data_IF_147004146917
#
_entry.id   IF_147004146917
#
_cell.length_a   1.000
_cell.length_b   1.000
_cell.length_c   1.000
_cell.angle_alpha   90.00
_cell.angle_beta   90.00
_cell.angle_gamma   90.00
#
_symmetry.space_group_name_H-M   'P 1'
#
loop_
_entity.id
_entity.type
_entity.pdbx_description
1 polymer ?
#
# COMPACT_ATOMS: atom_id res chain seq x y z
N UNK A 1 -5.16 -26.91 42.73
CA UNK A 1 -4.07 -26.27 41.69
C UNK A 1 -3.20 -26.30 42.15
N UNK A 2 -1.94 -26.58 41.85
CA UNK A 2 -0.57 -26.54 41.98
C UNK A 2 -0.31 -25.14 42.15
N UNK A 3 0.24 -24.39 42.88
CA UNK A 3 0.13 -23.04 43.18
C UNK A 3 1.79 -22.55 42.79
N UNK A 4 1.73 -21.88 41.43
CA UNK A 4 3.41 -21.22 40.81
C UNK A 4 4.10 -21.02 41.79
N UNK A 5 5.04 -21.35 41.69
CA UNK A 5 6.17 -20.96 42.72
C UNK A 5 6.92 -19.54 42.33
N UNK A 6 7.26 -18.91 43.08
CA UNK A 6 8.08 -17.50 42.52
C UNK A 6 9.30 -18.06 42.06
N UNK A 7 9.86 -18.70 41.91
CA UNK A 7 10.66 -19.22 40.88
C UNK A 7 10.39 -19.65 39.74
N UNK A 8 9.18 -20.15 39.88
CA UNK A 8 8.72 -20.67 38.41
C UNK A 8 8.48 -19.38 37.82
N UNK A 9 7.60 -18.81 38.23
CA UNK A 9 7.63 -17.39 37.41
C UNK A 9 7.76 -16.31 36.88
N UNK A 10 9.63 -16.53 38.15
CA UNK A 10 10.55 -15.56 37.31
C UNK A 10 11.42 -16.66 36.14
N UNK A 11 11.21 -17.64 35.98
CA UNK A 11 11.78 -18.12 35.24
C UNK A 11 10.79 -18.28 33.68
N UNK A 12 9.29 -18.03 33.84
CA UNK A 12 8.68 -18.12 32.97
C UNK A 12 9.08 -16.43 32.29
N UNK A 13 8.86 -15.48 33.35
CA UNK A 13 8.86 -13.90 32.74
C UNK A 13 10.17 -14.13 32.16
N UNK A 14 11.57 -13.83 32.78
CA UNK A 14 12.82 -14.44 31.73
C UNK A 14 12.82 -14.61 30.78
N UNK A 15 12.13 -16.31 30.27
CA UNK A 15 12.16 -16.83 29.62
C UNK A 15 11.36 -15.79 28.38
N UNK A 16 10.28 -15.11 28.51
CA UNK A 16 9.27 -14.19 28.19
C UNK A 16 9.82 -12.83 27.47
N UNK A 17 10.88 -12.38 28.32
CA UNK A 17 11.95 -11.49 27.91
C UNK A 17 12.76 -11.87 27.47
N UNK A 18 13.81 -12.90 27.25
CA UNK A 18 14.33 -13.65 26.30
C UNK A 18 13.48 -13.74 24.94
N UNK A 19 12.79 -14.35 24.78
CA UNK A 19 11.78 -14.03 23.63
C UNK A 19 11.82 -13.50 22.25
N UNK A 20 11.35 -12.00 23.63
CA UNK A 20 10.79 -10.73 22.97
C UNK A 20 11.79 -10.31 22.63
N UNK A 21 13.21 -10.28 23.49
CA UNK A 21 14.62 -9.62 22.89
C UNK A 21 15.07 -10.20 21.16
N UNK A 22 14.87 -11.67 21.37
CA UNK A 22 15.43 -11.99 20.34
C UNK A 22 14.33 -11.62 19.20
N UNK A 23 13.13 -11.75 19.24
CA UNK A 23 12.19 -11.12 18.32
C UNK A 23 11.97 -10.09 17.82
N UNK A 24 13.05 -8.91 18.84
CA UNK A 24 12.97 -7.70 18.10
C UNK A 24 14.55 -7.36 17.17
N UNK A 25 15.25 -7.91 17.61
CA UNK A 25 16.04 -8.04 16.48
C UNK A 25 16.14 -8.86 15.13
N UNK A 26 15.24 -9.77 15.44
CA UNK A 26 14.85 -11.07 14.03
C UNK A 26 14.08 -10.02 13.34
N UNK A 27 13.64 -9.08 13.84
CA UNK A 27 12.08 -8.44 13.20
C UNK A 27 12.39 -7.06 12.93
N UNK A 28 13.40 -6.46 13.66
CA UNK A 28 13.59 -5.46 13.29
C UNK A 28 14.75 -5.40 12.17
N UNK A 29 15.69 -6.54 11.87
CA UNK A 29 16.37 -6.75 10.81
C UNK A 29 15.86 -6.91 9.80
N UNK A 30 14.60 -7.72 9.47
CA UNK A 30 13.53 -7.83 8.53
C UNK A 30 12.88 -6.78 7.72
N UNK A 31 12.60 -6.18 8.93
CA UNK A 31 11.74 -5.28 8.40
C UNK A 31 12.70 -3.84 7.66
N UNK A 32 13.85 -3.42 8.13
CA UNK A 32 15.01 -2.83 7.79
C UNK A 32 15.31 -3.18 6.11
N UNK A 33 15.27 -4.71 6.34
CA UNK A 33 15.63 -4.77 4.85
C UNK A 33 14.76 -4.62 3.60
N UNK A 34 13.64 -5.02 4.03
CA UNK A 34 12.25 -4.62 3.28
C UNK A 34 12.15 -3.14 2.88
N UNK A 35 12.22 -2.33 3.96
CA UNK A 35 12.29 -0.79 3.90
C UNK A 35 13.17 -0.33 2.90
N UNK A 36 14.61 -0.97 2.72
CA UNK A 36 15.87 -0.58 1.96
C UNK A 36 15.22 -0.88 0.63
N UNK A 37 15.25 -2.20 0.89
CA UNK A 37 14.59 -2.44 -0.70
C UNK A 37 13.20 -1.51 -1.21
N UNK A 38 12.32 -1.44 -0.57
CA UNK A 38 11.37 -0.69 -1.35
C UNK A 38 11.70 0.62 -1.50
N UNK A 39 12.76 1.35 -0.88
CA UNK A 39 13.49 2.64 -1.60
C UNK A 39 14.08 2.55 -2.43
N UNK A 40 14.80 1.71 -2.54
CA UNK A 40 15.70 1.27 -4.00
C UNK A 40 14.88 1.16 -5.04
N UNK A 41 13.84 0.22 -4.98
CA UNK A 41 12.77 -0.08 -5.87
C UNK A 41 12.19 1.09 -6.37
N UNK A 42 11.67 1.96 -5.63
CA UNK A 42 10.88 2.88 -5.96
C UNK A 42 11.49 3.90 -6.59
N UNK A 43 12.97 4.10 -6.23
CA UNK A 43 14.09 5.34 -6.92
C UNK A 43 14.11 5.28 -8.07
N UNK A 44 14.63 3.91 -7.99
CA UNK A 44 15.06 2.72 -9.50
C UNK A 44 14.03 3.06 -10.29
N UNK A 45 12.38 2.89 -10.27
CA UNK A 45 11.79 3.09 -11.07
C UNK A 45 11.11 4.40 -10.97
N UNK A 46 11.09 5.21 -10.56
CA UNK A 46 10.74 6.38 -10.89
C UNK A 46 11.45 7.85 -11.32
N UNK A 47 12.77 7.20 -11.32
CA UNK A 47 13.88 7.88 -11.54
C UNK A 47 13.67 9.48 -11.13
N UNK A 48 13.40 10.03 -9.70
CA UNK A 48 13.23 11.25 -9.14
C UNK A 48 14.34 12.07 -9.01
N UNK A 49 14.30 13.62 -9.32
CA UNK A 49 15.14 14.22 -9.47
C UNK A 49 15.64 14.83 -8.20
N UNK A 50 14.59 14.90 -7.23
CA UNK A 50 14.82 14.88 -5.62
C UNK A 50 13.61 14.15 -5.16
N UNK A 51 14.18 13.97 -3.85
CA UNK A 51 13.31 13.07 -3.05
C UNK A 51 13.12 14.04 -1.55
N UNK A 52 12.05 13.56 -0.84
CA UNK A 52 12.39 13.77 0.56
C UNK A 52 11.89 12.40 1.41
N UNK A 53 12.08 12.02 2.87
CA UNK A 53 11.85 10.74 3.11
C UNK A 53 11.03 11.43 4.55
N UNK A 54 10.08 10.91 4.77
CA UNK A 54 9.47 11.01 6.33
C UNK A 54 9.18 8.96 6.97
N UNK A 55 10.00 9.28 8.12
CA UNK A 55 9.93 8.19 8.87
C UNK A 55 8.61 7.73 9.29
N UNK A 56 7.36 6.74 9.29
CA UNK A 56 6.68 6.90 9.78
C UNK A 56 7.12 5.30 10.77
N UNK A 57 7.07 5.76 12.10
CA UNK A 57 7.62 4.93 13.15
C UNK A 57 9.29 4.41 12.52
N UNK A 58 9.79 4.03 13.50
CA UNK A 58 11.32 3.86 13.07
C UNK A 58 11.47 2.41 12.36
N UNK A 59 10.99 1.65 12.27
CA UNK A 59 11.06 0.32 11.86
C UNK A 59 9.61 -0.26 11.05
N UNK A 60 8.08 0.41 10.80
CA UNK A 60 7.71 -0.03 10.06
C UNK A 60 7.02 0.63 9.17
N UNK A 61 7.60 1.79 8.52
CA UNK A 61 7.57 2.48 7.06
C UNK A 61 7.92 3.68 7.16
N UNK A 62 8.32 4.38 5.89
CA UNK A 62 8.10 5.60 5.45
C UNK A 62 6.86 5.92 4.79
N UNK A 63 6.95 7.59 4.74
CA UNK A 63 6.64 8.59 2.99
C UNK A 63 7.63 9.14 2.47
N UNK A 64 7.69 8.75 1.58
CA UNK A 64 8.57 9.86 0.22
C UNK A 64 7.54 10.21 -0.80
N UNK A 65 8.34 11.39 -0.76
CA UNK A 65 7.85 12.00 -2.17
C UNK A 65 8.75 12.36 -3.18
N UNK A 66 8.93 11.78 -4.27
CA UNK A 66 9.92 11.81 -5.46
C UNK A 66 9.26 12.81 -6.56
N UNK A 67 9.92 14.08 -6.68
CA UNK A 67 9.75 15.20 -7.68
C UNK A 67 10.52 14.57 -9.14
N UNK A 68 9.52 14.87 -10.23
CA UNK A 68 9.97 14.16 -11.55
C UNK A 68 10.00 15.03 -12.30
N UNK A 69 10.96 14.66 -13.09
CA UNK A 69 11.38 15.38 -14.70
C UNK A 69 10.34 14.94 -15.65
N UNK A 70 8.76 15.21 -15.56
CA UNK A 70 8.02 14.85 -16.36
C UNK A 70 7.22 15.89 -16.74
N UNK A 71 6.80 16.47 -18.06
CA UNK A 71 6.13 17.79 -18.62
C UNK A 71 4.67 18.10 -17.94
N UNK A 72 3.76 16.44 -17.85
CA UNK A 72 2.62 16.29 -17.23
C UNK A 72 2.58 15.38 -16.04
N UNK A 73 3.89 15.37 -15.13
CA UNK A 73 3.86 14.72 -14.16
C UNK A 73 4.40 15.33 -12.86
N UNK A 74 4.31 16.02 -11.79
CA UNK A 74 4.66 16.57 -11.00
C UNK A 74 5.41 15.84 -9.75
N UNK A 75 4.91 14.90 -9.39
CA UNK A 75 5.83 14.59 -8.40
C UNK A 75 4.63 12.73 -7.89
N UNK A 76 5.31 12.00 -7.35
CA UNK A 76 4.70 10.58 -6.71
C UNK A 76 5.33 10.55 -5.40
N UNK A 77 4.67 10.32 -4.59
CA UNK A 77 4.44 10.00 -3.68
C UNK A 77 3.80 8.59 -2.90
N UNK A 78 5.42 7.61 -2.25
CA UNK A 78 5.15 6.51 -1.57
C UNK A 78 4.70 6.39 -0.23
N UNK A 79 3.77 5.90 -0.07
CA UNK A 79 3.50 5.10 1.33
C UNK A 79 4.21 3.97 1.59
N UNK A 80 5.38 2.85 2.79
CA UNK A 80 5.40 1.69 2.49
C UNK A 80 4.93 1.50 4.45
N UNK A 81 3.98 1.11 4.45
CA UNK A 81 3.72 0.25 5.82
C UNK A 81 3.73 -1.04 6.06
N UNK A 82 4.41 -1.55 7.42
CA UNK A 82 5.11 -3.10 7.40
C UNK A 82 4.15 -3.28 8.61
N UNK A 83 4.08 -4.49 8.70
CA UNK A 83 4.30 -4.91 10.43
C UNK A 83 4.54 -5.35 11.39
N UNK A 84 4.50 -4.79 12.43
CA UNK A 84 5.85 -4.31 13.07
C UNK A 84 6.51 -5.57 13.44
N UNK A 85 6.71 -6.66 12.96
CA UNK A 85 7.51 -7.22 13.54
C UNK A 85 8.76 -7.57 14.53
N UNK A 86 9.24 -6.65 14.52
CA UNK A 86 9.73 -6.49 16.05
C UNK A 86 8.96 -6.47 17.52
N UNK A 87 7.99 -6.10 17.42
CA UNK A 87 7.49 -6.49 18.63
C UNK A 87 6.32 -8.12 19.05
N UNK A 88 7.14 -8.97 19.83
CA UNK A 88 6.54 -10.12 19.79
C UNK A 88 5.25 -10.33 20.56
N UNK A 89 4.54 -9.25 21.26
CA UNK A 89 3.33 -9.52 21.87
C UNK A 89 2.23 -8.57 20.67
N UNK A 90 2.32 -7.65 20.36
CA UNK A 90 2.00 -7.12 19.01
C UNK A 90 2.02 -7.21 17.71
N UNK A 91 2.92 -8.25 17.66
CA UNK A 91 3.05 -8.57 15.91
C UNK A 91 1.82 -9.84 15.71
N UNK A 92 1.59 -10.64 16.68
CA UNK A 92 -0.16 -11.81 16.63
C UNK A 92 -1.03 -10.55 16.08
N UNK A 93 -1.03 -9.82 17.18
CA UNK A 93 -2.37 -8.22 17.23
C UNK A 93 -2.47 -7.93 15.81
N UNK A 94 -1.51 -7.57 15.12
CA UNK A 94 -1.32 -6.41 14.03
C UNK A 94 -1.26 -7.47 13.06
N UNK A 95 -1.09 -8.75 12.84
CA UNK A 95 -1.20 -9.59 11.78
C UNK A 95 -2.80 -10.40 11.79
N UNK A 96 -3.58 -9.74 13.22
CA UNK A 96 -5.04 -10.30 13.16
C UNK A 96 -5.35 -9.04 12.35
N UNK A 97 -5.30 -7.89 12.62
CA UNK A 97 -5.75 -6.77 12.68
C UNK A 97 -5.85 -6.23 10.52
N UNK A 98 -4.50 -5.89 11.13
CA UNK A 98 -4.34 -5.09 9.70
C UNK A 98 -3.90 -6.44 8.76
N UNK A 99 -3.71 -7.51 8.69
CA UNK A 99 -3.73 -8.75 7.62
C UNK A 99 -2.00 -9.05 6.90
N UNK A 100 -1.89 -7.32 6.19
CA UNK A 100 -0.61 -7.61 5.39
C UNK A 100 0.18 -6.15 5.81
N UNK A 101 1.43 -5.99 4.75
CA UNK A 101 2.28 -5.19 4.44
C UNK A 101 1.35 -4.55 3.69
N UNK A 102 1.55 -2.88 3.20
CA UNK A 102 0.68 -1.83 2.68
C UNK A 102 1.50 -0.83 2.08
N UNK A 103 1.41 -0.89 0.54
CA UNK A 103 1.75 0.27 0.07
C UNK A 103 0.84 1.20 -0.93
N UNK A 104 1.02 2.53 -0.56
CA UNK A 104 0.11 3.17 -1.14
C UNK A 104 0.91 4.51 -1.87
N UNK A 105 0.34 4.30 -3.54
CA UNK A 105 0.94 5.30 -4.11
C UNK A 105 0.62 6.06 -5.19
N UNK A 106 0.67 7.39 -4.60
CA UNK A 106 -0.34 8.77 -5.38
C UNK A 106 0.84 9.30 -6.34
N UNK A 107 0.20 9.74 -7.78
CA UNK A 107 0.37 10.27 -8.54
C UNK A 107 -0.02 11.59 -9.13
N UNK A 108 0.34 12.41 -8.95
CA UNK A 108 0.25 13.88 -8.82
C UNK A 108 0.65 15.11 -10.12
N UNK A 109 -0.66 14.69 -11.10
CA UNK A 109 -0.62 15.70 -12.54
C UNK A 109 -0.21 17.07 -12.58
N UNK A 110 1.04 17.43 -13.30
CA UNK A 110 0.97 19.19 -13.56
C UNK A 110 0.07 20.19 -14.14
N UNK A 111 -0.92 19.00 -15.08
CA UNK A 111 -2.05 19.95 -15.38
C UNK A 111 -3.23 18.80 -15.78
N UNK A 112 -4.08 19.66 -15.35
CA UNK A 112 -5.94 18.80 -15.32
C UNK A 112 -5.75 17.49 -16.44
N UNK A 113 -5.38 16.30 -16.02
CA UNK A 113 -5.70 15.27 -16.40
C UNK A 113 -6.62 13.91 -15.68
N UNK A 114 -6.88 14.43 -14.94
CA UNK A 114 -7.90 13.66 -14.12
C UNK A 114 -9.32 14.59 -14.31
N UNK A 115 -10.02 14.45 -15.33
CA UNK A 115 -12.10 14.90 -15.09
C UNK A 115 -12.97 14.19 -14.31
N UNK A 116 -12.68 13.15 -14.18
CA UNK A 116 -13.92 11.83 -14.04
C UNK A 116 -13.42 10.86 -12.41
N UNK A 117 -13.97 11.05 -11.56
CA UNK A 117 -14.39 10.41 -9.66
C UNK A 117 -14.36 8.94 -10.50
N UNK A 118 -13.48 7.75 -10.35
CA UNK A 118 -13.39 6.48 -10.55
C UNK A 118 -12.46 5.90 -9.74
N UNK A 119 -13.28 4.66 -8.88
CA UNK A 119 -12.67 4.08 -8.37
C UNK A 119 -12.74 2.52 -8.13
N UNK A 120 -12.00 1.55 -8.72
CA UNK A 120 -11.70 0.54 -9.12
C UNK A 120 -10.98 -0.47 -7.86
N UNK A 121 -12.42 -0.96 -6.78
CA UNK A 121 -12.16 -1.53 -5.60
C UNK A 121 -12.41 -3.01 -5.73
N UNK A 122 -11.33 -3.98 -5.12
CA UNK A 122 -10.92 -5.07 -5.47
C UNK A 122 -12.06 -5.73 -4.13
N UNK A 123 -12.77 -6.81 -4.47
CA UNK A 123 -13.91 -7.03 -3.43
C UNK A 123 -13.45 -7.60 -1.86
N UNK A 124 -13.88 -7.37 -0.82
CA UNK A 124 -12.90 -7.54 0.71
C UNK A 124 -11.90 -7.06 0.67
N UNK A 125 -11.28 -5.73 0.10
CA UNK A 125 -10.21 -4.97 0.65
C UNK A 125 -10.56 -3.79 1.81
N UNK A 126 -12.01 -3.24 1.82
CA UNK A 126 -12.19 -2.95 3.14
C UNK A 126 -13.08 -3.77 3.92
N UNK A 127 -12.83 -3.73 5.42
CA UNK A 127 -14.04 -4.35 6.15
C UNK A 127 -15.39 -3.52 6.40
N UNK A 128 -15.13 -2.50 5.94
CA UNK A 128 -16.82 -1.88 6.04
C UNK A 128 -17.29 -1.70 4.00
N UNK A 129 -17.92 -1.23 4.30
CA UNK A 129 -18.82 -0.26 2.99
C UNK A 129 -18.32 0.36 2.05
N UNK A 130 -18.13 0.11 0.97
CA UNK A 130 -17.16 1.45 -0.14
C UNK A 130 -17.98 2.51 0.32
N UNK A 131 -19.01 3.23 0.95
CA UNK A 131 -19.50 4.57 1.44
C UNK A 131 -18.79 4.66 2.62
N UNK A 132 -17.98 4.32 3.39
CA UNK A 132 -16.89 4.50 4.17
C UNK A 132 -15.56 5.41 3.83
N UNK A 133 -15.36 4.54 2.62
CA UNK A 133 -13.75 5.19 1.88
C UNK A 133 -14.17 6.10 1.25
N UNK A 134 -15.05 5.72 0.12
CA UNK A 134 -15.31 6.97 -0.75
C UNK A 134 -16.31 8.15 -0.27
N UNK A 135 -15.79 9.27 -0.70
CA UNK A 135 -16.36 10.23 0.38
C UNK A 135 -17.56 10.54 -0.84
N UNK A 136 -17.65 10.64 -2.26
CA UNK A 136 -19.14 10.97 -3.25
C UNK A 136 -19.45 10.17 -3.50
N UNK A 137 -19.40 8.73 -2.84
CA UNK A 137 -19.86 7.63 -3.13
C UNK A 137 -21.55 7.45 -3.67
N UNK A 138 -22.46 8.21 -2.93
CA UNK A 138 -23.58 8.80 -3.55
C UNK A 138 -24.02 8.56 -4.77
N UNK A 139 -23.00 9.53 -5.79
CA UNK A 139 -23.34 10.26 -6.80
C UNK A 139 -22.93 9.35 -7.38
N UNK A 140 -21.75 8.32 -7.47
CA UNK A 140 -21.57 7.25 -8.21
C UNK A 140 -21.87 5.74 -8.73
N UNK A 141 -22.18 6.35 -9.95
CA UNK A 141 -22.65 4.60 -10.37
C UNK A 141 -21.87 3.79 -10.25
N UNK A 142 -22.12 2.35 -9.61
CA UNK A 142 -21.70 1.41 -8.90
C UNK A 142 -21.98 0.15 -10.10
N UNK A 143 -20.79 -0.38 -10.83
CA UNK A 143 -20.85 -1.85 -11.35
C UNK A 143 -19.67 -2.86 -10.98
N UNK A 144 -19.76 -4.24 -11.38
CA UNK A 144 -18.48 -4.84 -10.92
C UNK A 144 -17.66 -5.20 -12.49
N UNK A 145 -16.56 -5.77 -12.21
CA UNK A 145 -15.90 -6.60 -13.22
C UNK A 145 -14.73 -7.70 -12.86
N UNK A 146 -14.52 -8.82 -13.52
CA UNK A 146 -13.56 -9.51 -13.16
C UNK A 146 -11.90 -9.01 -14.02
N UNK A 147 -11.38 -9.14 -13.53
CA UNK A 147 -9.88 -9.09 -14.03
C UNK A 147 -9.08 -10.35 -13.71
N UNK A 148 -8.66 -11.25 -14.06
CA UNK A 148 -7.98 -12.33 -14.16
C UNK A 148 -8.52 -13.03 -13.32
N UNK A 149 -9.91 -13.63 -13.26
CA UNK A 149 -10.61 -13.97 -11.93
C UNK A 149 -10.90 -13.53 -10.63
N UNK A 150 -10.26 -12.10 -10.42
CA UNK A 150 -10.49 -11.54 -9.76
C UNK A 150 -11.62 -10.29 -9.44
N UNK A 151 -12.93 -10.60 -8.48
CA UNK A 151 -14.13 -9.57 -8.71
C UNK A 151 -13.36 -8.09 -8.12
N UNK A 152 -13.65 -7.24 -9.00
CA UNK A 152 -13.49 -5.83 -8.61
C UNK A 152 -14.78 -4.88 -8.74
N UNK A 153 -15.27 -3.89 -7.47
CA UNK A 153 -16.50 -3.12 -7.70
C UNK A 153 -15.72 -1.51 -8.75
N UNK A 154 -16.51 -1.06 -9.63
CA UNK A 154 -16.24 -0.30 -9.93
C UNK A 154 -17.08 0.89 -9.50
N UNK A 155 -16.95 2.07 -8.92
CA UNK A 155 -18.06 3.04 -8.67
C UNK A 155 -16.96 4.29 -9.42
N UNK A 156 -18.06 4.63 -10.12
CA UNK A 156 -17.84 6.47 -11.07
C UNK A 156 -18.64 7.00 -11.29
N UNK A 157 -18.09 8.35 -11.90
CA UNK A 157 -18.91 9.30 -12.26
C UNK A 157 -18.83 9.65 -14.05
N UNK A 158 -17.75 8.91 -14.70
CA UNK A 158 -17.70 8.77 -16.17
C UNK A 158 -16.51 7.83 -16.79
N UNK A 159 -16.69 7.78 -17.56
CA UNK A 159 -15.33 6.80 -18.21
C UNK A 159 -14.02 7.40 -18.84
N UNK A 160 -14.02 8.14 -18.45
CA UNK A 160 -12.25 8.57 -19.28
C UNK A 160 -10.95 8.33 -17.99
N UNK A 161 -10.26 7.18 -18.35
CA UNK A 161 -9.42 6.75 -17.69
C UNK A 161 -9.65 5.01 -17.00
N UNK A 162 -11.02 5.08 -17.17
CA UNK A 162 -11.38 3.46 -16.92
C UNK A 162 -10.84 2.35 -17.75
N UNK A 163 -10.83 2.23 -18.76
CA UNK A 163 -10.10 1.81 -19.64
C UNK A 163 -8.52 1.62 -19.38
N UNK A 164 -7.78 2.68 -18.79
CA UNK A 164 -6.30 2.50 -18.48
C UNK A 164 -6.32 2.03 -17.16
N UNK A 165 -6.87 2.06 -16.57
CA UNK A 165 -6.91 1.08 -14.84
C UNK A 165 -7.43 -0.39 -15.32
N UNK A 166 -8.39 -0.47 -16.08
CA UNK A 166 -8.48 -1.97 -16.19
C UNK A 166 -7.55 -2.82 -16.99
N UNK A 167 -6.65 -1.80 -17.83
CA UNK A 167 -5.12 -2.49 -18.52
C UNK A 167 -4.29 -2.84 -17.47
N UNK A 168 -4.38 -1.51 -16.54
CA UNK A 168 -2.96 -1.68 -15.64
C UNK A 168 -3.26 -3.08 -14.87
N UNK A 169 -4.90 -3.50 -14.53
CA UNK A 169 -5.00 -4.37 -13.36
C UNK A 169 -4.71 -5.75 -14.42
N UNK A 170 -4.69 -5.62 -15.50
CA UNK A 170 -4.09 -6.26 -16.30
C UNK A 170 -2.98 -7.37 -16.65
N UNK A 171 -2.09 -5.77 -17.00
CA UNK A 171 -0.36 -6.17 -16.89
C UNK A 171 -0.05 -6.67 -16.00
N UNK A 172 -0.50 -6.46 -14.42
CA UNK A 172 0.34 -7.50 -13.38
C UNK A 172 -0.38 -9.01 -13.05
N UNK A 173 0.69 -9.50 -13.06
CA UNK A 173 0.88 -10.96 -12.57
C UNK A 173 -0.01 -11.59 -11.74
N UNK A 174 -0.23 -11.00 -10.83
CA UNK A 174 -1.23 -11.08 -9.67
C UNK A 174 -2.48 -9.74 -9.25
N UNK A 175 -3.21 -9.31 -9.85
CA UNK A 175 -3.84 -8.60 -10.15
C UNK A 175 -4.54 -8.95 -8.47
N UNK A 176 -4.62 -9.52 -7.59
CA UNK A 176 -5.54 -9.59 -6.46
C UNK A 176 -4.68 -8.98 -5.44
N UNK A 177 -3.35 -8.40 -5.36
CA UNK A 177 -2.48 -7.46 -4.92
C UNK A 177 -2.75 -6.34 -4.87
N UNK A 178 -3.37 -5.48 -6.15
CA UNK A 178 -4.37 -4.07 -6.31
C UNK A 178 -5.82 -4.19 -5.01
N UNK A 179 -5.66 -3.76 -3.98
CA UNK A 179 -7.28 -3.22 -3.13
C UNK A 179 -7.90 -2.51 -3.78
N UNK A 180 -7.38 -0.66 -4.28
CA UNK A 180 -7.72 0.12 -4.58
C UNK A 180 -7.05 0.87 -5.68
N UNK A 181 -7.32 1.42 -6.75
CA UNK A 181 -7.05 2.07 -7.49
C UNK A 181 -8.14 3.62 -7.81
N UNK A 182 -7.67 4.57 -7.88
CA UNK A 182 -8.91 5.88 -7.83
C UNK A 182 -8.32 6.68 -8.79
N UNK A 183 -9.22 7.61 -9.25
CA UNK A 183 -8.89 8.76 -10.16
C UNK A 183 -10.02 9.79 -9.50
N UNK A 184 -9.22 10.95 -9.01
CA UNK A 184 -9.12 12.01 -7.80
C UNK A 184 -9.66 13.61 -8.77
N UNK A 185 -10.51 13.73 -9.28
CA UNK A 185 -10.56 15.16 -9.59
C UNK A 185 -10.31 16.32 -9.03
N UNK A 186 -10.62 15.92 -7.61
CA UNK A 186 -10.24 16.94 -6.78
C UNK A 186 -8.89 17.52 -6.29
N UNK A 187 -8.02 16.26 -6.46
CA UNK A 187 -6.39 16.28 -6.06
C UNK A 187 -6.20 16.50 -7.88
N UNK A 188 -6.34 16.32 -8.88
CA UNK A 188 -5.98 16.07 -10.04
C UNK A 188 -4.79 14.69 -9.93
N UNK A 189 -5.39 13.46 -9.09
CA UNK A 189 -4.33 12.46 -9.25
C UNK A 189 -4.78 11.27 -9.22
N UNK A 190 -3.90 10.25 -9.23
CA UNK A 190 -4.46 8.81 -9.24
C UNK A 190 -3.55 8.13 -8.06
N UNK A 191 -4.75 7.45 -7.47
CA UNK A 191 -4.12 6.92 -6.31
C UNK A 191 -4.36 5.39 -6.28
N UNK A 192 -2.96 4.38 -5.60
CA UNK A 192 -3.31 2.96 -5.77
C UNK A 192 -2.80 2.88 -4.81
N UNK A 193 -3.77 1.59 -4.05
CA UNK A 193 -3.31 1.04 -2.35
C UNK A 193 -3.16 -0.67 -3.26
N UNK A 194 -2.31 -0.77 -2.71
CA UNK A 194 -2.08 -2.65 -2.93
C UNK A 194 -1.12 -3.10 -1.87
N UNK A 195 -0.97 -4.63 -1.51
CA UNK A 195 -0.34 -5.68 -0.47
C UNK A 195 1.16 -5.14 -0.82
N UNK A 196 2.10 -4.62 -0.17
CA UNK A 196 3.81 -4.70 -0.12
C UNK A 196 3.88 -6.05 0.04
N UNK A 197 4.75 -6.36 -1.05
CA UNK A 197 5.46 -7.80 -1.35
C UNK A 197 6.89 -7.20 -2.23
N UNK A 198 7.88 -7.86 -1.51
CA UNK A 198 8.95 -7.14 -2.19
C UNK A 198 9.54 -8.11 -3.63
N UNK A 199 8.86 -9.52 -3.58
CA UNK A 199 8.91 -9.75 -5.09
C UNK A 199 7.86 -9.40 -6.05
N UNK A 200 7.05 -8.10 -6.05
CA UNK A 200 6.15 -7.61 -6.83
C UNK A 200 5.92 -6.32 -7.32
N UNK A 201 7.15 -5.75 -5.98
CA UNK A 201 7.31 -4.31 -5.84
C UNK A 201 7.89 -3.54 -7.25
N UNK A 202 9.05 -4.23 -7.89
CA UNK A 202 9.18 -3.57 -9.32
C UNK A 202 8.35 -3.49 -10.17
N UNK A 203 7.40 -4.26 -10.39
CA UNK A 203 6.50 -4.84 -11.28
C UNK A 203 5.14 -3.50 -10.88
N UNK A 204 4.76 -3.59 -9.77
CA UNK A 204 3.49 -3.13 -8.99
C UNK A 204 4.10 -1.62 -9.53
N UNK A 205 5.47 -0.85 -8.94
CA UNK A 205 5.38 0.46 -9.41
C UNK A 205 5.75 0.88 -10.37
N UNK A 206 6.35 0.03 -11.69
CA UNK A 206 6.45 0.15 -13.25
C UNK A 206 5.41 0.29 -13.68
N UNK A 207 4.27 -0.78 -13.54
CA UNK A 207 2.53 -0.63 -14.48
C UNK A 207 2.04 0.55 -13.47
N UNK A 208 2.52 0.54 -12.66
CA UNK A 208 1.27 2.28 -11.76
C UNK A 208 2.29 3.28 -12.39
N UNK A 209 3.44 3.68 -12.78
CA UNK A 209 4.02 4.63 -13.19
C UNK A 209 3.35 4.63 -14.91
N UNK A 210 3.62 3.83 -14.99
CA UNK A 210 3.13 3.75 -17.18
C UNK A 210 1.62 4.05 -16.91
N UNK A 211 0.65 3.85 -15.85
CA UNK A 211 -0.76 4.08 -15.89
C UNK A 211 -0.92 6.05 -15.53
N UNK A 212 0.53 5.91 -14.52
CA UNK A 212 0.14 7.27 -14.68
C UNK A 212 0.74 8.24 -15.86
N UNK A 213 1.90 7.83 -16.20
CA UNK A 213 2.23 8.51 -17.34
C UNK A 213 1.06 8.56 -18.78
N UNK A 214 0.58 7.45 -19.02
CA UNK A 214 -0.59 7.17 -19.64
C UNK A 214 -1.84 8.03 -19.89
N UNK A 215 -2.27 8.38 -18.43
CA UNK A 215 -3.27 9.65 -17.77
C UNK A 215 -2.87 11.21 -17.96
N UNK A 216 -1.47 11.32 -18.02
CA UNK A 216 -0.75 12.49 -18.14
C UNK A 216 -0.75 13.57 -19.46
#
# INVERSE_FOLDING_TARGET
MSVVSTAELLLLISALAAIAVLQFFRGRKQNLIMLKIAAETLEKVFSPVDKIYRIVGIYVGFQAVYWLHRKNLDHAEATVLLLPRYSAFYFPVSKAVNRFDKIYLTFWFARKSVFNEIHVVREGAYRRSLRSVIRNFSRLAVSETVVKGVRFFIAKDGDSGLNKILRFLESLRDPSRVMHVALVPENNSLYIFARFDVDSLEELASESYKLAMSLA
#
